data_IF_383460596257
#
_entry.id   IF_383460596257
#
_cell.length_a   1.000
_cell.length_b   1.000
_cell.length_c   1.000
_cell.angle_alpha   90.00
_cell.angle_beta   90.00
_cell.angle_gamma   90.00
#
_symmetry.space_group_name_H-M   'P 1'
#
loop_
_entity.id
_entity.type
_entity.pdbx_description
1 polymer ?
#
# COMPACT_ATOMS: atom_id res chain seq x y z
N UNK A 1 -7.68 -10.45 22.42
CA UNK A 1 -7.19 -10.48 22.03
C UNK A 1 -6.19 -10.63 21.89
N UNK A 2 -6.15 -10.38 21.77
CA UNK A 2 -5.84 -10.88 21.21
C UNK A 2 -4.62 -10.77 20.94
N UNK A 3 -4.99 -10.50 21.05
CA UNK A 3 -3.64 -10.75 20.69
C UNK A 3 -2.97 -10.98 19.45
N UNK A 4 -3.29 -10.88 18.37
CA UNK A 4 -3.30 -10.16 17.31
C UNK A 4 -2.71 -8.99 16.95
N UNK A 5 -1.90 -8.50 16.51
CA UNK A 5 -1.60 -7.28 16.24
C UNK A 5 -1.90 -6.96 14.87
N UNK A 6 -2.69 -5.75 14.66
CA UNK A 6 -3.56 -5.22 13.81
C UNK A 6 -2.18 -4.70 12.58
N UNK A 7 -2.45 -5.40 11.61
CA UNK A 7 -1.71 -4.54 10.17
C UNK A 7 -2.15 -3.28 9.93
N UNK A 8 -1.09 -1.78 9.67
CA UNK A 8 -1.72 -0.89 9.14
C UNK A 8 -1.26 -0.44 7.91
N UNK A 9 -2.39 0.25 6.83
CA UNK A 9 -2.19 -0.11 5.77
C UNK A 9 -1.85 1.68 5.58
N UNK A 10 -1.17 2.30 4.52
CA UNK A 10 -0.57 3.50 4.07
C UNK A 10 -1.34 3.24 2.74
N UNK A 11 -2.87 4.35 2.92
CA UNK A 11 -3.52 4.28 1.45
C UNK A 11 -3.01 5.48 0.90
N UNK A 12 -2.37 5.25 -0.23
CA UNK A 12 -2.34 6.86 -1.20
C UNK A 12 -3.35 6.98 -2.33
N UNK A 13 -4.05 7.73 -2.39
CA UNK A 13 -5.35 7.83 -3.45
C UNK A 13 -5.65 9.65 -3.05
N UNK A 14 -5.48 10.03 -4.60
CA UNK A 14 -5.90 11.55 -4.42
C UNK A 14 -7.30 11.80 -4.26
N UNK A 15 -7.67 10.86 -5.13
CA UNK A 15 -9.32 10.63 -5.70
C UNK A 15 -10.59 10.77 -4.02
N UNK A 16 -10.73 11.79 -3.16
CA UNK A 16 -11.50 11.25 -2.14
C UNK A 16 -12.75 10.30 -1.44
N UNK A 17 -13.40 10.41 -3.31
CA UNK A 17 -14.55 9.11 -2.85
C UNK A 17 -13.99 7.75 -3.35
N UNK A 18 -12.83 7.37 -4.11
CA UNK A 18 -12.11 5.99 -3.98
C UNK A 18 -11.43 6.12 -2.73
N UNK A 19 -10.70 6.99 -2.16
CA UNK A 19 -9.92 6.71 -1.06
C UNK A 19 -10.62 6.70 -0.02
N UNK A 20 -12.18 7.33 0.37
CA UNK A 20 -12.79 6.52 1.21
C UNK A 20 -13.49 5.24 1.15
N UNK A 21 -13.80 4.76 -0.02
CA UNK A 21 -14.45 3.92 -0.18
C UNK A 21 -13.27 2.20 0.36
N UNK A 22 -12.23 2.70 -0.57
CA UNK A 22 -11.07 1.92 -0.36
C UNK A 22 -10.72 1.72 1.32
N UNK A 23 -10.81 2.97 1.93
CA UNK A 23 -11.05 2.95 3.73
C UNK A 23 -11.78 2.08 4.40
N UNK A 24 -13.05 1.88 4.01
CA UNK A 24 -14.07 1.63 4.67
C UNK A 24 -13.48 0.44 4.16
N UNK A 25 -13.58 -0.43 2.93
CA UNK A 25 -13.42 -1.54 2.69
C UNK A 25 -12.54 -2.54 3.72
N UNK A 26 -11.35 -1.77 3.57
CA UNK A 26 -9.83 -2.10 4.57
C UNK A 26 -10.25 -2.14 5.75
N UNK A 27 -10.98 -1.47 6.47
CA UNK A 27 -11.22 -1.22 7.66
C UNK A 27 -11.69 -2.79 8.30
N UNK A 28 -13.04 -3.09 7.30
CA UNK A 28 -14.14 -3.93 7.76
C UNK A 28 -13.22 -5.46 7.78
N UNK A 29 -12.03 -5.05 6.79
CA UNK A 29 -11.04 -6.55 6.35
C UNK A 29 -10.13 -6.78 7.69
N UNK A 30 -9.99 -5.81 8.54
CA UNK A 30 -9.64 -5.55 9.94
C UNK A 30 -8.60 -4.97 10.22
N UNK A 31 -8.07 -3.90 9.00
CA UNK A 31 -6.70 -3.29 8.98
C UNK A 31 -6.70 -1.81 9.72
N UNK A 32 -5.96 -1.64 10.34
CA UNK A 32 -5.91 0.44 10.30
C UNK A 32 -5.22 0.79 9.18
N UNK A 33 -5.78 1.73 8.80
CA UNK A 33 -5.73 2.37 7.49
C UNK A 33 -5.29 4.14 7.99
N UNK A 34 -3.97 4.56 7.54
CA UNK A 34 -3.58 5.81 7.26
C UNK A 34 -4.01 6.42 5.75
N UNK A 35 -4.72 7.08 6.03
CA UNK A 35 -5.36 7.82 4.36
C UNK A 35 -4.17 9.27 4.23
N UNK A 36 -3.32 8.79 2.78
CA UNK A 36 -2.79 9.82 2.58
C UNK A 36 -3.57 10.83 0.92
N UNK A 37 -3.63 11.82 0.84
CA UNK A 37 -3.89 12.01 0.24
C UNK A 37 -3.37 12.60 -1.94
N UNK A 38 -1.50 12.62 -1.00
CA UNK A 38 -0.79 12.86 -2.35
C UNK A 38 0.82 11.40 -1.50
N UNK A 39 1.13 12.39 -2.64
CA UNK A 39 2.50 11.61 -2.43
C UNK A 39 3.51 12.27 -1.48
N UNK A 40 3.21 13.36 -1.25
CA UNK A 40 4.19 14.54 -0.43
C UNK A 40 3.56 13.84 1.30
N UNK A 41 2.27 13.54 1.24
CA UNK A 41 1.90 12.89 2.30
C UNK A 41 2.03 11.44 2.80
N UNK A 42 2.19 10.52 1.80
CA UNK A 42 2.70 9.87 2.05
C UNK A 42 3.96 9.46 2.39
N UNK A 43 5.19 10.07 1.48
CA UNK A 43 6.20 10.33 1.92
C UNK A 43 6.96 11.14 3.37
N UNK A 44 6.03 12.10 3.83
CA UNK A 44 5.92 12.83 5.19
C UNK A 44 5.77 11.38 5.97
N UNK A 45 4.78 10.35 6.37
CA UNK A 45 4.23 9.69 6.49
C UNK A 45 5.62 8.49 7.07
N UNK A 46 6.07 8.02 5.86
CA UNK A 46 6.94 7.23 5.70
C UNK A 46 8.36 7.73 6.41
N UNK A 47 8.79 8.59 6.05
CA UNK A 47 9.87 9.05 6.78
C UNK A 47 9.98 9.73 7.94
N UNK A 48 9.00 10.34 8.12
CA UNK A 48 8.81 10.82 9.48
C UNK A 48 8.62 10.02 10.90
N UNK A 49 8.06 9.15 10.91
CA UNK A 49 7.70 8.00 11.97
C UNK A 49 8.79 6.67 11.93
N UNK A 50 9.24 6.57 13.23
CA UNK A 50 10.24 5.82 13.67
C UNK A 50 9.61 5.10 15.03
N UNK A 51 9.45 3.93 14.92
CA UNK A 51 9.58 2.73 13.66
C UNK A 51 8.68 3.13 12.64
N UNK A 52 8.60 2.84 11.51
CA UNK A 52 8.13 3.40 10.18
C UNK A 52 6.57 2.16 10.90
N UNK A 53 5.24 2.92 11.01
CA UNK A 53 4.10 2.31 10.63
C UNK A 53 3.05 1.77 9.99
N UNK A 54 3.88 1.12 8.49
CA UNK A 54 3.04 0.93 7.35
C UNK A 54 3.78 -0.43 7.34
N UNK A 55 2.38 -1.82 7.07
CA UNK A 55 2.76 -3.04 6.80
C UNK A 55 2.24 -3.26 5.62
N UNK A 56 1.91 -2.38 5.00
CA UNK A 56 1.76 -2.14 3.66
C UNK A 56 0.92 -1.02 2.70
N UNK A 57 1.67 -0.75 1.58
CA UNK A 57 1.17 0.77 1.35
C UNK A 57 0.86 0.18 -0.13
N UNK A 58 -0.48 1.25 -0.37
CA UNK A 58 -1.44 0.54 -1.30
C UNK A 58 -1.78 2.51 -1.80
N UNK A 59 -1.11 2.58 -3.37
CA UNK A 59 -0.34 3.06 -3.71
C UNK A 59 -1.18 3.44 -4.82
N UNK A 60 -1.79 4.56 -5.25
CA UNK A 60 -2.44 4.99 -7.19
C UNK A 60 -0.71 5.57 -7.58
N UNK A 61 -0.59 5.15 -8.67
CA UNK A 61 0.77 5.83 -9.58
C UNK A 61 0.31 7.09 -10.21
N UNK A 62 -1.10 7.59 -10.60
CA UNK A 62 -1.19 8.82 -11.00
C UNK A 62 -2.05 9.91 -10.24
N UNK A 63 -1.04 10.49 -9.52
CA UNK A 63 -1.35 11.57 -8.75
C UNK A 63 -1.04 12.86 -9.03
N UNK A 64 -1.30 14.49 -8.94
CA UNK A 64 -0.45 15.36 -9.23
C UNK A 64 0.52 15.55 -8.27
N UNK A 65 1.32 16.72 -8.57
CA UNK A 65 2.47 16.78 -7.71
C UNK A 65 3.31 15.73 -7.67
N UNK A 66 3.36 15.17 -6.64
CA UNK A 66 4.38 13.86 -6.36
C UNK A 66 3.39 12.31 -6.64
N UNK A 67 4.16 12.37 -7.64
CA UNK A 67 3.13 10.67 -8.25
C UNK A 67 3.56 9.37 -7.56
N UNK A 68 2.99 8.75 -7.98
CA UNK A 68 3.30 7.22 -7.05
C UNK A 68 4.42 6.94 -7.50
N UNK A 69 5.00 6.97 -8.58
CA UNK A 69 6.01 6.77 -9.76
C UNK A 69 7.29 7.02 -7.99
N UNK A 70 7.24 8.82 -7.97
CA UNK A 70 8.39 9.35 -6.74
C UNK A 70 8.11 8.49 -5.45
N UNK A 71 6.98 8.10 -5.12
CA UNK A 71 7.08 7.21 -4.26
C UNK A 71 7.35 6.00 -4.04
N UNK A 72 7.44 5.21 -5.13
CA UNK A 72 7.73 4.02 -5.13
C UNK A 72 9.74 4.31 -4.75
N UNK A 73 10.34 5.19 -5.98
CA UNK A 73 11.55 5.58 -5.97
C UNK A 73 12.09 6.32 -4.25
N UNK A 74 11.19 6.53 -3.53
CA UNK A 74 11.96 7.22 -2.40
C UNK A 74 11.70 5.93 -1.68
N UNK A 75 10.81 4.87 -1.62
CA UNK A 75 10.71 3.38 -0.89
C UNK A 75 12.11 2.55 -1.24
N UNK A 76 12.35 2.70 -2.43
CA UNK A 76 13.65 1.88 -3.24
C UNK A 76 14.58 2.39 -2.65
N UNK A 77 14.56 3.37 -2.33
CA UNK A 77 16.43 4.03 -2.20
C UNK A 77 16.47 4.06 -0.49
N UNK A 78 15.40 3.78 0.15
CA UNK A 78 15.53 4.05 1.62
C UNK A 78 15.37 2.51 2.19
N UNK A 79 16.66 1.98 2.90
CA UNK A 79 16.24 0.93 3.39
C UNK A 79 15.38 0.37 4.54
N UNK A 80 15.31 1.43 5.27
CA UNK A 80 13.91 1.31 6.19
C UNK A 80 12.92 0.92 5.67
N UNK A 81 12.75 1.65 4.32
CA UNK A 81 10.93 1.22 3.27
C UNK A 81 11.45 -0.16 2.52
N UNK A 82 11.93 -0.47 2.63
CA UNK A 82 12.92 -1.43 1.07
C UNK A 82 11.59 -2.41 1.11
N UNK A 83 11.83 -2.96 2.31
CA UNK A 83 10.67 -4.23 2.70
C UNK A 83 9.50 -4.16 2.48
N UNK A 84 8.57 -3.27 2.65
CA UNK A 84 7.89 -2.70 2.86
C UNK A 84 6.50 -3.07 1.53
N UNK A 85 5.69 -4.45 1.96
CA UNK A 85 4.87 -4.12 0.24
C UNK A 85 4.41 -3.24 -0.24
N UNK A 86 4.43 -3.39 -1.63
CA UNK A 86 3.16 -2.21 -1.64
C UNK A 86 2.26 -3.08 -2.89
N UNK A 87 1.27 -2.48 -2.81
CA UNK A 87 -0.15 -2.92 -3.94
C UNK A 87 0.08 -1.45 -4.65
N UNK A 88 -0.07 -1.62 -6.02
CA UNK A 88 -0.14 -0.38 -6.81
C UNK A 88 -1.58 -0.42 -7.80
N UNK A 89 -2.33 0.71 -7.64
CA UNK A 89 -3.30 0.72 -8.13
C UNK A 89 -3.11 1.56 -9.54
N UNK A 90 -3.39 1.24 -10.57
CA UNK A 90 -3.10 2.38 -11.78
C UNK A 90 -4.44 2.15 -13.03
N UNK A 91 -4.83 3.57 -13.56
CA UNK A 91 -5.56 2.79 -14.70
C UNK A 91 -4.69 2.44 -15.57
N UNK A 92 -5.81 1.38 -16.73
CA UNK A 92 -5.26 1.34 -18.23
C UNK A 92 -3.81 0.78 -18.39
N UNK A 93 -3.16 1.55 -19.01
CA UNK A 93 -2.27 0.56 -19.63
C UNK A 93 -0.62 0.44 -19.19
N UNK A 94 -0.62 1.67 -17.53
CA UNK A 94 0.47 1.56 -17.26
C UNK A 94 1.12 -0.18 -17.08
N UNK A 95 2.52 -0.25 -17.00
CA UNK A 95 3.07 -1.31 -16.66
C UNK A 95 2.84 -1.32 -15.50
N UNK A 96 3.61 -2.50 -14.89
CA UNK A 96 3.65 -2.99 -13.35
C UNK A 96 5.06 -2.98 -12.79
N UNK A 97 5.13 -1.60 -12.19
CA UNK A 97 6.48 -1.66 -11.52
C UNK A 97 7.36 -2.62 -10.73
N UNK A 98 8.38 -2.82 -11.14
CA UNK A 98 9.29 -3.95 -10.53
C UNK A 98 9.21 -4.21 -8.95
N UNK A 99 9.16 -2.92 -8.48
CA UNK A 99 9.14 -2.47 -6.49
C UNK A 99 7.71 -3.14 -6.32
N UNK A 100 6.86 -3.20 -6.78
CA UNK A 100 5.25 -3.58 -6.57
C UNK A 100 4.99 -5.40 -6.06
N UNK A 101 4.37 -5.28 -5.26
CA UNK A 101 4.18 -6.64 -5.28
C UNK A 101 3.06 -7.47 -5.80
N UNK A 102 2.22 -6.01 -5.89
CA UNK A 102 0.85 -6.30 -6.20
C UNK A 102 0.66 -5.19 -7.18
N UNK A 103 -0.58 -5.75 -8.13
CA UNK A 103 -1.12 -4.53 -9.02
C UNK A 103 -2.76 -4.90 -9.73
N UNK A 104 -3.55 -3.38 -9.32
CA UNK A 104 -4.82 -3.72 -9.22
C UNK A 104 -4.88 -2.56 -10.37
N UNK A 105 -5.74 -3.00 -11.60
CA UNK A 105 -6.14 -2.33 -13.01
C UNK A 105 -7.06 -1.06 -12.72
N UNK A 106 -7.53 -0.17 -12.90
CA UNK A 106 -8.70 0.53 -12.65
C UNK A 106 -9.40 0.85 -13.81
N UNK A 107 -10.84 0.17 -14.01
CA UNK A 107 -11.53 0.26 -13.30
C UNK A 107 -11.59 -1.56 -12.45
N UNK A 108 -11.94 -1.40 -11.14
CA UNK A 108 -11.72 -2.84 -10.30
C UNK A 108 -13.00 -2.91 -9.55
N UNK A 109 -13.56 -4.38 -9.36
CA UNK A 109 -14.79 -4.34 -8.05
C UNK A 109 -13.88 -4.35 -6.92
N UNK A 110 -14.56 -4.13 -5.59
CA UNK A 110 -13.77 -3.87 -4.54
C UNK A 110 -13.49 -5.25 -3.97
N UNK A 111 -14.47 -6.55 -4.36
CA UNK A 111 -13.79 -7.73 -4.03
C UNK A 111 -12.49 -8.13 -4.87
N UNK A 112 -11.95 -7.99 -6.07
CA UNK A 112 -10.55 -7.52 -6.31
C UNK A 112 -10.04 -7.35 -5.81
N UNK A 113 -10.08 -6.22 -5.29
CA UNK A 113 -8.81 -5.12 -4.61
C UNK A 113 -8.86 -5.86 -3.22
N UNK A 114 -10.19 -6.35 -2.87
CA UNK A 114 -9.56 -7.56 -1.24
C UNK A 114 -8.97 -8.65 -1.67
N UNK A 115 -9.44 -9.16 -2.71
CA UNK A 115 -8.63 -10.46 -2.75
C UNK A 115 -6.70 -9.90 -3.40
N UNK A 116 -6.82 -8.78 -3.72
CA UNK A 116 -5.34 -8.75 -4.03
C UNK A 116 -4.42 -8.52 -2.91
N UNK A 117 -5.34 -7.39 -2.22
CA UNK A 117 -4.59 -6.84 -0.68
C UNK A 117 -4.08 -8.03 0.46
N UNK A 118 -4.95 -9.55 0.04
CA UNK A 118 -4.97 -10.50 0.84
C UNK A 118 -3.54 -11.11 0.20
N UNK A 119 -3.77 -11.28 -0.95
CA UNK A 119 -2.71 -12.17 -1.58
C UNK A 119 -1.29 -11.51 -1.34
N UNK A 120 -1.53 -9.86 -1.11
CA UNK A 120 0.37 -9.00 -0.82
C UNK A 120 0.31 -9.61 0.32
N UNK A 121 -0.47 -9.39 1.62
CA UNK A 121 -0.33 -9.50 2.96
C UNK A 121 -0.23 -10.79 3.75
N UNK A 122 -1.20 -11.46 3.03
CA UNK A 122 -0.88 -13.27 3.43
C UNK A 122 -0.46 -13.85 3.26
N UNK A 123 0.94 -13.46 2.09
CA UNK A 123 1.71 -14.57 1.45
C UNK A 123 2.43 -14.52 2.13
N UNK A 124 2.72 -16.51 2.04
CA UNK A 124 4.23 -17.11 2.74
C UNK A 124 5.52 -16.30 3.22
N UNK A 125 5.22 -15.98 4.21
CA UNK A 125 6.87 -14.73 4.94
C UNK A 125 8.41 -15.40 3.37
N UNK A 126 8.80 -14.67 3.44
CA UNK A 126 10.20 -15.01 3.30
C UNK A 126 10.64 -15.55 4.42
N UNK A 127 10.30 -14.81 5.37
CA UNK A 127 10.20 -15.32 7.01
C UNK A 127 10.56 -17.20 7.40
N UNK A 128 9.07 -17.76 6.13
CA UNK A 128 9.22 -19.28 6.16
C UNK A 128 10.47 -19.65 5.90
N UNK A 129 11.25 -19.28 4.59
CA UNK A 129 11.74 -19.78 4.20
C UNK A 129 13.21 -19.45 5.04
N UNK A 130 13.18 -18.85 5.88
CA UNK A 130 14.39 -17.78 6.98
C UNK A 130 13.87 -18.99 8.17
N UNK A 131 12.95 -19.49 8.12
CA UNK A 131 12.78 -20.30 9.55
C UNK A 131 13.77 -21.53 9.28
N UNK A 132 14.21 -21.86 8.25
CA UNK A 132 14.94 -22.83 7.97
C UNK A 132 16.42 -23.30 8.43
#
# INVERSE_FOLDING_TARGET
MKGVATRTVLLVEDDPDIRDSLQDILEEEGFDVVPAANGKQAIDFLTLNDPIGADLVILDLLMPMVSGWEVLERMTADARLSDIPVLVLSAAAAPKPERAQGFVRKPFSLEAFVTKVHGVVDRPLRAAEDLI
#
